data_IF_150374725267
#
_entry.id   IF_150374725267
#
_cell.length_a   1.000
_cell.length_b   1.000
_cell.length_c   1.000
_cell.angle_alpha   90.00
_cell.angle_beta   90.00
_cell.angle_gamma   90.00
#
_symmetry.space_group_name_H-M   'P 1'
#
loop_
_entity.id
_entity.type
_entity.pdbx_description
1 polymer ?
#
# COMPACT_ATOMS: atom_id res chain seq x y z
N UNK A 1 5.39 -10.17 12.78
CA UNK A 1 3.99 -10.38 11.87
C UNK A 1 4.37 -9.98 10.85
N UNK A 2 5.55 -8.91 10.51
CA UNK A 2 5.89 -8.80 8.72
C UNK A 2 6.78 -10.15 8.32
N UNK A 3 7.69 -10.51 9.07
CA UNK A 3 7.79 -12.28 8.34
C UNK A 3 6.86 -13.01 8.85
N UNK A 4 5.81 -13.51 9.29
CA UNK A 4 5.07 -14.61 9.30
C UNK A 4 4.05 -13.91 7.87
N UNK A 5 3.33 -13.07 7.73
CA UNK A 5 2.96 -12.06 6.38
C UNK A 5 3.96 -12.85 5.05
N UNK A 6 5.39 -12.87 5.14
CA UNK A 6 6.19 -12.85 4.22
C UNK A 6 5.79 -14.76 3.92
N UNK A 7 6.05 -15.38 5.14
CA UNK A 7 5.81 -16.89 5.08
C UNK A 7 4.80 -17.22 4.33
N UNK A 8 3.52 -16.57 4.91
CA UNK A 8 2.30 -16.83 4.73
C UNK A 8 1.78 -16.36 3.00
N UNK A 9 2.51 -15.67 2.53
CA UNK A 9 2.38 -15.16 1.09
C UNK A 9 2.37 -16.39 -0.25
N UNK A 10 3.91 -17.07 0.54
CA UNK A 10 4.23 -18.07 -0.64
C UNK A 10 3.10 -19.14 -0.46
N UNK A 11 2.21 -18.96 0.34
CA UNK A 11 1.12 -20.51 0.51
C UNK A 11 -0.41 -20.11 -0.30
N UNK A 12 -0.09 -18.38 0.21
CA UNK A 12 -1.44 -18.23 0.73
C UNK A 12 -1.94 -16.28 -0.18
N UNK A 13 -2.98 -16.14 -0.84
CA UNK A 13 -3.32 -14.85 -1.42
C UNK A 13 -3.75 -14.12 -0.11
N UNK A 14 -2.71 -13.06 0.21
CA UNK A 14 -2.95 -12.05 1.53
C UNK A 14 -3.82 -11.10 1.53
N UNK A 15 -4.53 -10.80 1.65
CA UNK A 15 -5.44 -9.14 1.43
C UNK A 15 -5.34 -8.27 2.42
N UNK A 16 -4.60 -7.19 2.82
CA UNK A 16 -4.54 -6.59 4.39
C UNK A 16 -5.50 -5.25 4.07
N UNK A 17 -6.24 -4.68 5.19
CA UNK A 17 -6.49 -3.36 4.96
C UNK A 17 -5.75 -2.69 6.30
N UNK A 18 -4.78 -1.49 6.13
CA UNK A 18 -4.15 -1.06 6.81
C UNK A 18 -4.18 0.48 6.29
N UNK A 19 -3.61 1.52 7.78
CA UNK A 19 -3.43 2.85 7.45
C UNK A 19 -2.21 3.24 8.14
N UNK A 20 -1.55 1.66 8.07
CA UNK A 20 0.36 2.15 8.56
C UNK A 20 1.17 1.41 7.74
N UNK A 21 0.97 2.80 6.23
CA UNK A 21 1.84 2.90 5.42
C UNK A 21 3.22 2.12 5.11
N UNK A 22 4.04 2.72 6.51
CA UNK A 22 5.35 2.29 6.53
C UNK A 22 5.55 0.42 6.23
N UNK A 23 4.61 0.15 6.96
CA UNK A 23 4.28 -1.32 7.06
C UNK A 23 3.91 -1.58 5.95
N UNK A 24 2.46 -1.55 5.24
CA UNK A 24 2.29 -1.33 3.67
C UNK A 24 3.16 -1.46 2.72
N UNK A 25 4.53 -0.53 2.80
CA UNK A 25 5.74 -0.36 2.00
C UNK A 25 6.26 -1.54 1.96
N UNK A 26 6.69 -2.26 3.40
CA UNK A 26 7.48 -3.57 3.46
C UNK A 26 7.11 -4.77 3.19
N UNK A 27 5.41 -5.21 3.39
CA UNK A 27 5.13 -5.92 3.37
C UNK A 27 4.44 -6.24 2.36
N UNK A 28 4.02 -5.83 1.35
CA UNK A 28 2.86 -6.03 0.58
C UNK A 28 4.03 -5.65 -1.03
N UNK A 29 3.43 -6.72 -1.90
CA UNK A 29 3.64 -6.71 -3.71
C UNK A 29 3.08 -5.51 -4.03
N UNK A 30 1.88 -5.48 -3.70
CA UNK A 30 1.07 -4.88 -4.70
C UNK A 30 0.32 -3.82 -3.32
N UNK A 31 -0.18 -2.44 -3.29
CA UNK A 31 -0.82 -1.77 -2.89
C UNK A 31 -1.94 -0.84 -4.18
N UNK A 32 -3.11 -0.84 -3.31
CA UNK A 32 -4.44 -0.12 -3.71
C UNK A 32 -4.61 0.85 -2.46
N UNK A 33 -4.85 2.36 -2.80
CA UNK A 33 -5.00 3.40 -2.33
C UNK A 33 -6.55 3.40 -2.33
N UNK A 34 -7.67 3.83 -1.77
CA UNK A 34 -8.91 3.88 -1.68
C UNK A 34 -9.01 5.17 -1.27
N UNK A 35 -10.22 6.13 -1.58
CA UNK A 35 -10.84 6.94 -0.76
C UNK A 35 -11.77 7.80 -1.22
N UNK A 36 -12.33 7.61 0.08
CA UNK A 36 -14.36 7.81 0.26
C UNK A 36 -15.10 6.78 -1.14
N UNK A 37 -14.37 5.48 -1.06
CA UNK A 37 -14.80 4.50 -1.65
C UNK A 37 -14.70 4.18 -3.21
N UNK A 38 -13.52 5.12 -3.63
CA UNK A 38 -13.55 4.92 -4.61
C UNK A 38 -11.65 4.43 -4.91
N UNK A 39 -11.57 3.24 -5.80
CA UNK A 39 -9.72 2.79 -6.44
C UNK A 39 -9.15 4.38 -7.23
N UNK A 40 -8.34 5.01 -6.05
CA UNK A 40 -7.87 6.00 -6.37
C UNK A 40 -6.52 5.70 -7.64
N UNK A 41 -5.62 4.60 -6.42
CA UNK A 41 -4.66 3.92 -7.93
C UNK A 41 -4.53 2.80 -7.36
N UNK A 42 -3.48 1.58 -7.67
CA UNK A 42 -3.44 0.33 -7.85
C UNK A 42 -1.92 0.20 -8.36
N UNK A 43 -0.60 -0.36 -8.06
CA UNK A 43 0.88 -0.76 -8.44
C UNK A 43 1.21 -1.37 -7.42
N UNK A 44 2.17 -1.60 -8.02
CA UNK A 44 3.35 -2.24 -7.23
C UNK A 44 3.56 -1.61 -5.94
N UNK A 45 3.76 -1.53 -4.63
CA UNK A 45 3.93 -0.82 -3.55
C UNK A 45 5.53 0.02 -4.30
N UNK A 46 6.24 -0.63 -4.36
CA UNK A 46 7.46 0.55 -4.82
C UNK A 46 7.31 1.25 -5.63
N UNK A 47 6.49 1.50 -6.75
CA UNK A 47 6.09 2.43 -7.66
C UNK A 47 5.21 3.54 -6.56
N UNK A 48 4.24 3.16 -5.99
CA UNK A 48 2.98 3.26 -5.39
C UNK A 48 3.77 4.52 -4.62
N UNK A 49 5.00 4.17 -3.72
CA UNK A 49 5.40 4.44 -2.77
C UNK A 49 6.51 5.69 -3.05
N UNK A 50 7.26 5.15 -4.05
CA UNK A 50 8.88 6.10 -4.35
C UNK A 50 8.00 7.34 -5.27
N UNK A 51 7.31 6.39 -6.81
CA UNK A 51 6.99 7.58 -7.60
C UNK A 51 5.08 7.22 -8.20
N UNK A 52 4.24 7.85 -7.25
CA UNK A 52 2.48 7.31 -7.53
C UNK A 52 2.63 8.30 -8.29
N UNK A 53 1.41 7.82 -9.58
CA UNK A 53 0.81 8.58 -10.94
C UNK A 53 -0.06 9.84 -10.02
N UNK A 54 -0.56 9.54 -9.01
CA UNK A 54 -1.49 10.71 -8.87
C UNK A 54 -0.60 11.41 -7.49
N UNK A 55 -1.38 12.88 -7.70
CA UNK A 55 -1.08 13.50 -6.74
C UNK A 55 -1.74 12.97 -5.49
N UNK A 56 -3.21 12.81 -5.39
CA UNK A 56 -3.61 12.50 -4.08
C UNK A 56 -3.40 11.37 -3.69
N UNK A 57 -2.66 10.47 -3.96
CA UNK A 57 -1.53 9.49 -3.97
C UNK A 57 -0.54 9.96 -2.96
N UNK A 58 0.16 10.73 -3.74
CA UNK A 58 1.40 11.11 -3.47
C UNK A 58 1.10 11.50 -2.04
N UNK A 59 0.43 12.60 -1.83
CA UNK A 59 0.13 13.61 -0.95
C UNK A 59 -0.33 12.45 0.60
N UNK A 60 -0.87 11.51 0.22
CA UNK A 60 -1.10 11.13 1.67
C UNK A 60 0.04 10.26 2.10
N UNK A 61 0.45 9.70 1.25
CA UNK A 61 2.07 8.77 1.38
C UNK A 61 2.79 9.61 2.05
N UNK A 62 3.37 10.71 1.92
CA UNK A 62 4.19 11.91 2.39
C UNK A 62 3.43 12.36 3.63
N UNK A 63 1.74 12.00 4.00
CA UNK A 63 1.73 12.82 4.82
C UNK A 63 0.83 14.39 5.25
N UNK A 64 0.97 14.62 3.77
CA UNK A 64 0.43 16.04 3.69
C UNK A 64 -0.91 15.91 3.48
N UNK A 65 -2.01 14.97 3.60
CA UNK A 65 -3.28 15.03 4.15
C UNK A 65 -3.35 15.39 5.47
N UNK A 66 -3.38 16.57 5.76
CA UNK A 66 -4.61 17.40 6.88
C UNK A 66 -6.00 17.28 6.89
#
# INVERSE_FOLDING_TARGET
IEDLVEELKEQYTVVIVTHNMQQASRVSDYTAFLYMGELIEFNSTEVLFTKPARQRTQDYITGRFG
#
